data_IF_015096629588
#
_entry.id   IF_015096629588
#
_cell.length_a   1.000
_cell.length_b   1.000
_cell.length_c   1.000
_cell.angle_alpha   90.00
_cell.angle_beta   90.00
_cell.angle_gamma   90.00
#
_symmetry.space_group_name_H-M   'P 1'
#
loop_
_entity.id
_entity.type
_entity.pdbx_description
1 polymer ?
#
# COMPACT_ATOMS: atom_id res chain seq x y z
N UNK A 1 30.38 35.43 -47.17
CA UNK A 1 31.66 34.23 -46.50
C UNK A 1 31.36 32.53 -45.54
N UNK A 2 31.25 31.91 -46.49
CA UNK A 2 32.39 30.61 -46.68
C UNK A 2 33.46 30.40 -45.38
N UNK A 3 33.27 29.18 -44.97
CA UNK A 3 33.82 28.26 -44.86
C UNK A 3 35.29 28.21 -44.70
N UNK A 4 36.18 27.32 -44.06
CA UNK A 4 36.02 25.95 -43.21
C UNK A 4 36.53 25.70 -42.02
N UNK A 5 37.10 24.32 -41.58
CA UNK A 5 36.57 22.61 -41.54
C UNK A 5 36.61 22.98 -40.18
N UNK A 6 36.37 21.17 -39.45
CA UNK A 6 35.60 19.80 -40.33
C UNK A 6 36.37 18.62 -39.55
N UNK A 7 36.13 18.14 -39.12
CA UNK A 7 36.36 16.70 -39.14
C UNK A 7 35.55 15.32 -39.24
N UNK A 8 35.40 14.41 -39.90
CA UNK A 8 34.28 13.08 -40.27
C UNK A 8 35.29 11.93 -39.77
N UNK A 9 34.52 10.91 -38.97
CA UNK A 9 35.27 9.96 -39.51
C UNK A 9 33.79 8.84 -39.25
N UNK A 10 33.70 7.76 -40.51
CA UNK A 10 32.18 7.06 -40.40
C UNK A 10 32.16 5.59 -40.44
N UNK A 11 31.82 4.71 -40.26
CA UNK A 11 31.15 3.73 -39.81
C UNK A 11 30.02 2.84 -40.83
N UNK A 12 30.12 1.94 -41.63
CA UNK A 12 28.95 1.64 -42.74
C UNK A 12 27.98 0.24 -41.66
N UNK A 13 26.98 0.80 -42.51
CA UNK A 13 25.61 0.20 -42.57
C UNK A 13 26.55 -1.57 -43.31
N UNK A 14 26.26 -3.03 -42.33
CA UNK A 14 25.64 -3.95 -43.41
C UNK A 14 24.10 -4.55 -42.96
N UNK A 15 23.74 -4.59 -44.15
CA UNK A 15 22.37 -5.21 -44.06
C UNK A 15 22.77 -6.77 -44.31
N UNK A 16 21.72 -7.53 -44.07
CA UNK A 16 21.38 -8.94 -43.92
C UNK A 16 20.09 -9.21 -44.17
N UNK A 17 19.24 -10.17 -45.32
CA UNK A 17 17.77 -10.76 -45.40
C UNK A 17 17.77 -12.07 -44.74
N UNK A 18 16.66 -12.58 -44.24
CA UNK A 18 15.17 -12.47 -44.69
C UNK A 18 14.76 -12.67 -43.24
N UNK A 19 13.31 -13.09 -43.40
CA UNK A 19 12.20 -13.89 -44.54
C UNK A 19 10.76 -13.32 -43.71
N UNK A 20 10.23 -14.66 -44.50
CA UNK A 20 8.29 -14.73 -44.03
C UNK A 20 8.21 -16.09 -43.07
N UNK A 21 7.47 -16.18 -42.43
CA UNK A 21 5.87 -15.42 -43.10
C UNK A 21 5.51 -15.40 -40.83
N UNK A 22 4.03 -15.89 -40.31
CA UNK A 22 2.89 -16.33 -41.50
C UNK A 22 1.76 -15.87 -40.66
N UNK A 23 0.38 -15.95 -40.99
CA UNK A 23 -0.90 -15.88 -40.16
C UNK A 23 -2.00 -17.02 -39.88
N UNK A 24 -2.83 -17.33 -39.14
CA UNK A 24 -3.38 -18.42 -38.92
C UNK A 24 -3.92 -17.91 -37.50
N UNK A 25 -5.73 -17.97 -37.90
CA UNK A 25 -7.03 -17.54 -37.32
C UNK A 25 -7.09 -17.82 -35.73
N UNK A 26 -7.86 -17.27 -35.31
CA UNK A 26 -8.86 -17.81 -34.34
C UNK A 26 -10.15 -18.99 -34.37
N UNK A 27 -9.88 -19.65 -33.30
CA UNK A 27 -11.36 -20.15 -32.87
C UNK A 27 -11.42 -20.49 -31.22
N UNK A 28 -13.02 -20.02 -31.12
CA UNK A 28 -13.20 -20.73 -29.26
C UNK A 28 -14.90 -21.61 -29.43
N UNK A 29 -14.91 -22.48 -28.68
CA UNK A 29 -15.84 -22.95 -28.15
C UNK A 29 -16.06 -23.32 -26.69
N UNK A 30 -16.91 -23.53 -26.24
CA UNK A 30 -16.80 -23.90 -24.70
C UNK A 30 -16.47 -25.18 -23.77
N UNK A 31 -16.60 -25.61 -22.48
CA UNK A 31 -16.60 -26.87 -21.82
C UNK A 31 -17.60 -26.57 -20.79
N UNK A 32 -18.66 -27.47 -20.76
CA UNK A 32 -19.24 -27.65 -19.33
C UNK A 32 -19.32 -28.82 -18.90
N UNK A 33 -19.14 -29.15 -17.36
CA UNK A 33 -19.71 -30.18 -16.73
C UNK A 33 -20.16 -29.49 -15.60
N UNK A 34 -21.41 -30.45 -14.70
CA UNK A 34 -22.28 -30.56 -14.14
C UNK A 34 -21.66 -31.50 -12.81
N UNK A 35 -22.18 -31.28 -11.91
CA UNK A 35 -22.25 -32.43 -10.70
C UNK A 35 -23.55 -31.79 -9.65
N UNK A 36 -24.51 -33.20 -9.11
CA UNK A 36 -25.69 -32.94 -8.49
C UNK A 36 -25.72 -32.58 -7.26
N UNK A 37 -27.07 -32.50 -6.71
CA UNK A 37 -27.10 -32.15 -5.29
C UNK A 37 -27.15 -33.08 -4.59
N UNK A 38 -27.30 -32.60 -3.01
CA UNK A 38 -27.70 -33.75 -1.83
C UNK A 38 -28.25 -33.17 -1.07
N UNK A 39 -29.30 -33.68 -0.39
CA UNK A 39 -29.87 -33.19 1.10
C UNK A 39 -29.22 -34.40 1.99
N UNK A 40 -29.54 -32.94 3.56
CA UNK A 40 -29.13 -33.58 4.39
C UNK A 40 -30.71 -33.50 5.66
N UNK A 41 -30.48 -34.71 6.37
CA UNK A 41 -31.70 -34.65 7.26
C UNK A 41 -32.88 -34.08 8.16
N UNK A 42 -33.75 -34.33 8.46
CA UNK A 42 -34.48 -34.13 9.87
C UNK A 42 -34.21 -33.96 10.83
N UNK A 43 -34.79 -33.21 11.97
CA UNK A 43 -34.88 -32.67 13.06
C UNK A 43 -35.33 -34.20 13.85
N UNK A 44 -34.56 -34.56 15.13
CA UNK A 44 -35.17 -35.53 16.28
C UNK A 44 -35.15 -34.88 17.85
N UNK A 45 -35.96 -35.30 18.64
CA UNK A 45 -36.39 -34.79 19.83
C UNK A 45 -35.58 -34.74 20.65
N UNK A 46 -36.19 -33.45 21.66
CA UNK A 46 -35.30 -33.37 23.02
C UNK A 46 -35.64 -33.99 24.05
N UNK A 47 -34.78 -34.45 25.26
CA UNK A 47 -34.82 -35.47 26.66
C UNK A 47 -35.02 -34.52 28.20
N UNK A 48 -35.85 -33.91 28.20
CA UNK A 48 -36.35 -33.93 29.99
C UNK A 48 -35.23 -33.47 30.94
N UNK A 49 -35.12 -32.44 31.35
CA UNK A 49 -34.05 -32.59 32.86
C UNK A 49 -34.91 -33.36 33.96
N UNK A 50 -34.28 -34.24 35.11
CA UNK A 50 -34.85 -33.82 36.37
C UNK A 50 -33.51 -33.40 37.40
N UNK A 51 -34.47 -32.99 38.63
CA UNK A 51 -33.68 -32.21 39.49
C UNK A 51 -33.53 -33.12 40.75
N UNK A 52 -32.39 -33.47 41.63
CA UNK A 52 -32.35 -33.47 43.14
C UNK A 52 -30.98 -32.86 43.80
N UNK A 53 -30.92 -32.10 44.25
CA UNK A 53 -29.60 -31.67 44.92
C UNK A 53 -29.35 -31.88 46.83
N UNK A 54 -27.86 -32.32 46.86
CA UNK A 54 -27.76 -31.65 48.34
C UNK A 54 -26.18 -30.49 48.18
N UNK A 55 -26.53 -29.79 49.64
CA UNK A 55 -25.50 -28.39 49.55
C UNK A 55 -24.09 -28.57 49.51
N UNK A 56 -23.25 -28.18 49.12
CA UNK A 56 -22.05 -28.21 49.35
C UNK A 56 -21.28 -26.76 49.25
N UNK A 57 -21.02 -25.74 49.89
CA UNK A 57 -20.48 -24.91 49.85
C UNK A 57 -18.68 -24.75 48.89
N UNK A 58 -18.44 -24.39 47.65
CA UNK A 58 -16.67 -24.52 47.51
C UNK A 58 -16.45 -23.59 46.27
N UNK A 59 -15.53 -22.08 46.89
CA UNK A 59 -15.76 -21.25 46.16
C UNK A 59 -14.63 -22.06 44.17
N UNK A 60 -15.86 -21.92 43.45
CA UNK A 60 -15.01 -22.05 41.81
C UNK A 60 -15.88 -21.01 41.44
N UNK A 61 -14.72 -19.85 41.10
CA UNK A 61 -15.16 -19.02 40.23
C UNK A 61 -15.01 -19.72 38.82
N UNK A 62 -16.26 -20.53 38.11
CA UNK A 62 -15.93 -20.88 36.88
C UNK A 62 -15.39 -20.48 35.82
N UNK A 63 -14.57 -20.25 34.96
CA UNK A 63 -13.91 -19.63 33.70
C UNK A 63 -14.81 -19.02 32.60
N UNK A 64 -16.27 -18.49 32.92
CA UNK A 64 -17.22 -18.04 31.99
C UNK A 64 -16.32 -16.90 30.67
N UNK A 65 -15.82 -17.63 29.65
CA UNK A 65 -15.49 -17.17 28.72
C UNK A 65 -15.52 -15.65 28.69
N UNK A 66 -15.72 -14.63 28.65
CA UNK A 66 -15.88 -13.40 28.91
C UNK A 66 -15.25 -12.64 27.71
N UNK A 67 -15.62 -13.15 26.33
CA UNK A 67 -15.39 -12.63 25.53
C UNK A 67 -15.37 -10.98 25.28
N UNK A 68 -14.76 -10.67 25.83
CA UNK A 68 -14.54 -8.84 26.06
C UNK A 68 -15.15 -8.10 24.64
N UNK A 69 -15.97 -7.24 24.78
CA UNK A 69 -17.01 -6.87 23.90
C UNK A 69 -16.39 -5.55 22.76
N UNK A 70 -15.29 -4.72 23.56
CA UNK A 70 -14.69 -3.48 23.18
C UNK A 70 -13.17 -3.84 22.23
N UNK A 71 -12.71 -5.25 22.62
CA UNK A 71 -11.43 -5.92 21.61
C UNK A 71 -12.23 -6.01 20.18
N UNK A 72 -13.41 -7.00 20.12
CA UNK A 72 -14.40 -6.79 18.78
C UNK A 72 -14.19 -5.73 18.32
N UNK A 73 -15.15 -4.81 18.63
CA UNK A 73 -15.39 -3.73 18.51
C UNK A 73 -14.52 -2.44 17.82
N UNK A 74 -13.00 -2.97 18.45
CA UNK A 74 -11.66 -1.67 17.64
C UNK A 74 -11.11 -3.09 16.61
N UNK A 75 -11.61 -4.59 16.90
CA UNK A 75 -11.11 -4.77 15.50
C UNK A 75 -11.94 -4.72 14.40
N UNK A 76 -13.54 -4.06 14.09
CA UNK A 76 -14.23 -3.75 13.52
C UNK A 76 -14.74 -5.04 12.46
N UNK A 77 -13.83 -5.04 11.30
CA UNK A 77 -13.99 -5.62 10.28
C UNK A 77 -12.73 -6.68 9.92
N UNK A 78 -11.85 -6.83 11.05
CA UNK A 78 -10.31 -7.28 10.84
C UNK A 78 -10.70 -9.32 11.31
N UNK A 79 -10.30 -10.13 10.81
CA UNK A 79 -9.93 -11.11 11.11
C UNK A 79 -9.56 -11.73 12.23
N UNK A 80 -10.29 -12.27 13.48
CA UNK A 80 -9.64 -12.58 14.94
C UNK A 80 -9.27 -14.40 14.33
N UNK A 81 -7.75 -14.56 15.85
CA UNK A 81 -8.03 -15.56 15.99
C UNK A 81 -8.87 -15.96 16.84
N UNK A 82 -9.83 -16.69 17.29
CA UNK A 82 -10.59 -17.46 18.19
C UNK A 82 -10.26 -18.82 18.34
N UNK A 83 -9.45 -19.55 18.51
CA UNK A 83 -8.94 -20.64 18.97
C UNK A 83 -8.24 -21.20 20.05
N UNK A 84 -7.86 -22.42 20.46
CA UNK A 84 -7.06 -22.54 21.52
C UNK A 84 -7.38 -21.85 23.03
N UNK A 85 -8.58 -21.27 22.95
CA UNK A 85 -8.75 -20.24 24.48
C UNK A 85 -8.33 -18.83 24.01
N UNK A 86 -7.46 -18.59 23.15
CA UNK A 86 -7.32 -17.12 22.33
C UNK A 86 -8.11 -16.17 21.96
N UNK A 87 -8.13 -14.88 21.61
CA UNK A 87 -9.22 -13.81 21.36
C UNK A 87 -7.75 -12.76 20.69
N UNK A 88 -7.35 -13.03 19.71
CA UNK A 88 -6.39 -12.11 19.39
C UNK A 88 -6.80 -11.41 17.92
N UNK A 89 -6.43 -10.29 17.88
CA UNK A 89 -6.60 -9.41 16.42
C UNK A 89 -5.12 -10.00 15.65
N UNK A 90 -5.25 -10.95 15.19
CA UNK A 90 -3.79 -11.72 14.58
C UNK A 90 -4.69 -12.57 13.70
N UNK A 91 -3.87 -12.83 12.36
CA UNK A 91 -4.30 -13.33 11.38
C UNK A 91 -3.21 -14.00 10.44
N UNK A 92 -2.84 -15.36 9.96
CA UNK A 92 -2.15 -16.15 9.46
C UNK A 92 -2.36 -15.51 7.70
N UNK A 93 -1.37 -15.07 6.90
CA UNK A 93 -1.42 -14.46 5.71
C UNK A 93 -1.15 -15.57 4.96
N UNK A 94 0.21 -16.24 5.30
CA UNK A 94 0.67 -18.10 5.02
C UNK A 94 0.65 -18.26 5.92
N UNK A 95 0.92 -19.52 6.55
CA UNK A 95 1.47 -20.88 7.35
C UNK A 95 2.60 -20.05 8.24
N UNK A 96 3.14 -19.38 7.45
CA UNK A 96 4.43 -18.50 8.23
C UNK A 96 4.81 -17.45 8.41
N UNK A 97 3.71 -16.60 7.86
CA UNK A 97 3.68 -15.09 7.76
C UNK A 97 2.10 -14.94 8.47
N UNK A 98 2.24 -14.00 10.17
CA UNK A 98 1.58 -13.67 10.48
C UNK A 98 1.12 -12.17 10.47
N UNK A 99 0.11 -11.69 10.38
CA UNK A 99 -0.57 -10.50 10.19
C UNK A 99 -0.79 -9.95 12.16
N UNK A 100 -0.75 -9.59 12.85
CA UNK A 100 -1.44 -8.78 14.23
C UNK A 100 -1.63 -7.37 14.46
N UNK A 101 -2.46 -7.19 15.13
CA UNK A 101 -3.06 -5.50 15.80
C UNK A 101 -1.37 -5.54 17.12
N UNK A 102 -1.39 -4.28 17.16
CA UNK A 102 -0.64 -4.07 18.51
C UNK A 102 -0.64 -5.06 19.53
N UNK A 103 0.76 -5.41 20.14
CA UNK A 103 0.48 -6.11 21.12
C UNK A 103 0.84 -4.79 22.64
N UNK A 104 -0.15 -4.45 23.25
CA UNK A 104 -0.25 -3.88 23.77
C UNK A 104 -0.16 -3.79 25.64
N UNK A 105 0.85 -3.34 26.35
CA UNK A 105 1.15 -3.15 28.06
C UNK A 105 -0.01 -2.70 28.48
N UNK A 106 -0.18 -2.97 29.76
CA UNK A 106 -1.31 -1.84 30.64
C UNK A 106 -2.58 -2.08 30.16
N UNK A 107 -3.46 -1.20 30.39
CA UNK A 107 -5.19 -0.80 29.85
C UNK A 107 -5.11 -0.84 28.61
N UNK A 108 -4.27 -0.68 27.87
CA UNK A 108 -4.39 -0.46 26.16
C UNK A 108 -4.66 -2.54 25.73
N UNK A 109 -4.19 -3.15 26.66
CA UNK A 109 -4.07 -4.83 26.35
C UNK A 109 -5.95 -4.78 26.43
N UNK A 110 -6.48 -3.99 26.79
CA UNK A 110 -8.29 -4.67 27.34
C UNK A 110 -8.70 -4.36 26.14
N UNK A 111 -8.45 -3.25 25.20
CA UNK A 111 -9.14 -3.33 24.22
C UNK A 111 -8.04 -3.37 22.76
N UNK A 112 -7.17 -4.02 23.22
CA UNK A 112 -6.20 -4.32 21.83
C UNK A 112 -6.39 -5.97 22.15
N UNK A 113 -4.60 -6.48 21.90
CA UNK A 113 -4.19 -7.85 21.76
C UNK A 113 -3.54 -7.48 23.25
N UNK A 114 -3.56 -8.15 24.51
CA UNK A 114 -2.80 -7.86 25.58
C UNK A 114 -1.56 -8.59 25.46
N UNK A 115 -0.19 -7.97 25.86
CA UNK A 115 1.24 -8.72 25.44
C UNK A 115 1.21 -9.76 26.07
N UNK A 116 1.18 -9.98 26.91
CA UNK A 116 0.86 -11.48 27.06
C UNK A 116 0.55 -12.52 27.00
N UNK A 117 -0.96 -11.78 26.05
CA UNK A 117 -1.70 -12.72 25.28
C UNK A 117 -1.00 -13.66 24.28
N UNK A 118 0.00 -11.97 23.49
CA UNK A 118 0.25 -12.59 22.36
C UNK A 118 2.07 -13.46 22.68
N UNK A 119 2.63 -13.04 23.54
CA UNK A 119 3.86 -13.79 24.15
C UNK A 119 3.41 -15.05 24.22
N UNK A 120 2.15 -15.74 24.99
CA UNK A 120 1.70 -16.88 25.58
C UNK A 120 1.18 -17.70 23.90
N UNK A 121 0.62 -16.83 22.89
CA UNK A 121 0.39 -17.84 21.85
C UNK A 121 1.86 -18.26 20.83
N UNK A 122 2.65 -17.68 21.06
CA UNK A 122 3.86 -17.34 19.89
C UNK A 122 4.92 -18.70 20.87
N UNK A 123 4.87 -18.58 22.29
CA UNK A 123 5.69 -19.67 23.15
C UNK A 123 4.84 -20.96 23.43
N UNK A 124 3.46 -21.00 23.06
CA UNK A 124 2.91 -22.21 22.85
C UNK A 124 2.99 -22.44 21.19
N UNK A 125 2.81 -21.86 20.34
CA UNK A 125 2.84 -22.29 18.91
C UNK A 125 4.02 -22.40 17.95
N UNK A 126 4.44 -21.53 18.59
CA UNK A 126 5.86 -20.94 17.38
C UNK A 126 7.09 -20.88 18.27
N UNK A 127 7.44 -21.69 19.35
CA UNK A 127 8.55 -21.76 20.55
C UNK A 127 10.01 -21.81 19.96
N UNK A 128 10.79 -20.35 20.52
CA UNK A 128 12.12 -20.33 19.77
C UNK A 128 12.15 -20.22 18.13
N UNK A 129 11.20 -20.25 17.22
CA UNK A 129 11.08 -20.23 16.00
C UNK A 129 9.96 -19.05 15.27
N UNK A 130 9.31 -18.06 16.51
CA UNK A 130 9.20 -16.92 15.48
C UNK A 130 10.06 -15.56 15.73
N UNK A 131 10.29 -14.75 15.09
CA UNK A 131 10.96 -13.32 14.80
C UNK A 131 9.39 -12.10 14.43
N UNK A 132 9.44 -11.46 15.16
CA UNK A 132 8.39 -10.04 15.30
C UNK A 132 8.91 -8.94 14.54
N UNK A 133 8.04 -8.64 13.58
CA UNK A 133 8.39 -6.90 13.13
C UNK A 133 7.52 -6.05 13.32
N UNK A 134 8.19 -4.74 14.20
CA UNK A 134 7.14 -3.82 14.21
C UNK A 134 7.64 -2.59 13.39
N UNK A 135 6.34 -2.46 12.55
CA UNK A 135 6.25 -1.00 11.84
C UNK A 135 6.06 0.14 12.30
N UNK A 136 5.40 0.40 13.69
CA UNK A 136 5.35 1.74 14.40
C UNK A 136 6.37 2.76 14.39
N UNK A 137 6.32 3.68 14.17
CA UNK A 137 7.25 5.18 14.16
C UNK A 137 6.98 5.62 15.77
N UNK A 138 5.54 5.27 16.18
CA UNK A 138 4.80 5.97 17.36
C UNK A 138 5.21 5.27 18.31
N UNK A 139 5.29 3.93 18.45
CA UNK A 139 4.82 3.10 19.77
C UNK A 139 6.18 1.63 19.70
N UNK A 140 6.56 1.31 21.06
CA UNK A 140 7.36 0.13 21.45
C UNK A 140 7.35 -0.42 22.47
N UNK A 141 7.47 -1.31 22.88
CA UNK A 141 6.76 -2.29 24.46
C UNK A 141 8.55 -2.99 24.97
N UNK A 142 8.33 -3.74 25.99
CA UNK A 142 9.67 -4.51 26.35
C UNK A 142 10.05 -5.46 25.07
N UNK A 143 10.86 -5.80 24.13
CA UNK A 143 11.15 -6.70 23.82
C UNK A 143 11.89 -8.06 24.55
N UNK A 144 12.25 -7.79 25.57
CA UNK A 144 12.91 -8.64 26.48
C UNK A 144 11.61 -9.68 26.43
N UNK A 145 10.52 -9.35 26.60
CA UNK A 145 9.57 -10.32 26.92
C UNK A 145 9.24 -11.72 25.20
N UNK A 146 9.57 -11.08 24.23
CA UNK A 146 9.84 -11.73 23.09
C UNK A 146 11.01 -12.17 22.96
N UNK A 147 12.14 -12.61 24.07
CA UNK A 147 13.48 -13.04 23.79
C UNK A 147 14.54 -12.32 22.81
N UNK A 148 14.06 -11.10 22.84
CA UNK A 148 14.84 -9.52 22.03
C UNK A 148 14.78 -10.24 20.57
N UNK A 149 13.55 -11.16 19.92
CA UNK A 149 13.42 -11.83 18.53
C UNK A 149 12.54 -10.70 17.72
N UNK A 150 13.19 -9.08 18.17
CA UNK A 150 12.04 -8.46 17.54
C UNK A 150 12.70 -7.13 16.77
N UNK A 151 12.44 -7.44 15.46
CA UNK A 151 13.17 -5.96 14.51
C UNK A 151 11.65 -5.14 14.04
N UNK A 152 12.58 -3.50 13.99
CA UNK A 152 11.77 -2.82 13.81
C UNK A 152 12.11 -1.68 12.41
N UNK A 153 11.27 -1.82 11.35
CA UNK A 153 10.65 -0.83 10.28
C UNK A 153 9.81 0.00 10.19
N UNK A 154 10.26 0.87 11.15
CA UNK A 154 9.32 1.54 11.61
C UNK A 154 8.69 3.16 10.16
N UNK A 155 7.00 3.59 10.56
CA UNK A 155 7.35 4.08 9.14
C UNK A 155 5.46 4.97 9.37
N UNK A 156 5.56 6.15 9.78
CA UNK A 156 3.69 6.85 9.73
C UNK A 156 2.76 6.41 9.50
N UNK A 157 1.67 6.45 10.54
CA UNK A 157 0.57 6.11 10.23
C UNK A 157 -0.70 6.52 9.31
N UNK A 158 -1.01 5.94 8.11
CA UNK A 158 -1.63 6.05 7.04
C UNK A 158 -0.77 6.72 6.18
N UNK A 159 0.69 6.57 6.05
CA UNK A 159 1.63 6.35 4.98
C UNK A 159 1.96 5.91 4.48
N UNK A 160 2.56 5.66 3.42
CA UNK A 160 3.21 4.76 3.18
C UNK A 160 4.86 4.48 3.74
N UNK A 161 5.49 3.14 3.65
CA UNK A 161 7.24 3.32 3.98
C UNK A 161 8.04 4.23 2.99
N UNK A 162 8.55 4.40 3.09
CA UNK A 162 10.09 4.94 1.98
C UNK A 162 10.35 3.74 1.57
N UNK A 163 10.30 4.12 0.12
CA UNK A 163 10.80 2.84 -0.79
C UNK A 163 12.08 1.92 -0.10
N UNK A 164 12.96 2.79 -0.21
CA UNK A 164 14.47 1.98 0.47
C UNK A 164 14.34 1.51 1.72
N UNK A 165 13.16 1.50 2.23
CA UNK A 165 12.79 0.82 3.66
C UNK A 165 12.12 -1.20 3.82
N UNK A 166 11.56 -1.15 2.01
CA UNK A 166 10.94 -2.03 1.62
C UNK A 166 11.77 -3.42 1.43
N UNK A 167 12.95 -3.29 0.75
CA UNK A 167 14.27 -4.09 -0.06
C UNK A 167 14.63 -4.85 1.39
N UNK A 168 15.73 -4.14 2.92
CA UNK A 168 15.66 -4.58 3.63
C UNK A 168 14.96 -5.71 4.55
N UNK A 169 13.62 -4.94 4.37
CA UNK A 169 12.40 -5.67 5.57
C UNK A 169 12.02 -6.99 4.71
N UNK A 170 12.16 -6.79 3.43
CA UNK A 170 11.79 -8.16 2.79
C UNK A 170 12.94 -9.14 2.95
N UNK A 171 14.25 -8.27 2.62
CA UNK A 171 15.83 -9.79 2.79
C UNK A 171 15.51 -10.14 4.10
N UNK A 172 15.14 -9.64 5.46
CA UNK A 172 15.26 -9.82 6.61
C UNK A 172 14.27 -11.26 6.97
N UNK A 173 12.93 -10.74 6.15
CA UNK A 173 11.81 -11.59 6.64
C UNK A 173 11.92 -13.01 5.88
N UNK A 174 12.38 -13.02 4.93
CA UNK A 174 13.07 -14.14 3.83
C UNK A 174 14.11 -15.04 4.70
N UNK A 175 15.21 -13.62 4.71
CA UNK A 175 16.80 -15.24 5.65
C UNK A 175 16.14 -15.61 7.05
N UNK A 176 15.34 -15.06 7.38
CA UNK A 176 14.19 -15.34 8.60
C UNK A 176 13.63 -16.50 8.57
N UNK A 177 12.72 -16.78 7.67
CA UNK A 177 11.61 -17.74 7.12
C UNK A 177 12.58 -18.81 6.26
N UNK A 178 13.62 -18.37 5.88
CA UNK A 178 14.61 -19.67 5.33
C UNK A 178 15.30 -20.32 6.02
N UNK A 179 15.75 -20.15 7.37
CA UNK A 179 16.41 -20.63 8.20
C UNK A 179 16.19 -22.02 8.89
N UNK A 180 14.63 -22.21 8.84
CA UNK A 180 14.10 -23.91 9.66
C UNK A 180 12.23 -23.34 8.68
N UNK A 181 12.19 -24.18 8.83
CA UNK A 181 10.88 -24.57 7.92
C UNK A 181 9.74 -23.95 8.89
N UNK A 182 9.79 -24.22 10.04
CA UNK A 182 9.12 -23.96 11.39
C UNK A 182 9.06 -22.13 11.72
N UNK A 183 10.24 -21.74 11.11
CA UNK A 183 10.24 -20.39 11.75
C UNK A 183 8.60 -19.37 11.10
N UNK A 184 8.40 -18.70 11.71
CA UNK A 184 6.98 -17.58 11.46
C UNK A 184 7.67 -16.42 11.67
N UNK A 185 6.96 -15.44 10.27
CA UNK A 185 7.13 -13.50 10.23
C UNK A 185 5.68 -12.94 11.05
N UNK A 186 5.52 -12.65 12.35
CA UNK A 186 4.80 -11.80 12.83
C UNK A 186 5.05 -10.27 12.70
N UNK A 187 4.15 -9.99 11.82
CA UNK A 187 4.56 -8.55 11.21
C UNK A 187 3.35 -7.80 11.87
N UNK A 188 3.52 -6.64 12.42
CA UNK A 188 2.37 -5.69 13.25
C UNK A 188 2.86 -3.97 13.01
N UNK A 189 1.43 -3.67 12.82
CA UNK A 189 1.44 -2.24 13.22
C UNK A 189 0.80 -1.63 14.00
N UNK A 190 0.26 -0.51 14.51
CA UNK A 190 -1.10 -0.43 15.31
C UNK A 190 -2.38 -1.01 15.26
N UNK A 191 -2.04 -1.39 13.85
CA UNK A 191 -3.85 -2.01 13.78
C UNK A 191 -3.46 -3.16 12.86
N UNK A 192 -2.56 -3.74 12.77
CA UNK A 192 -2.33 -4.71 11.47
C UNK A 192 -3.21 -4.45 10.73
N UNK A 193 -3.34 -3.51 9.82
CA UNK A 193 -3.83 -3.22 8.69
C UNK A 193 -3.20 -2.46 7.38
N UNK A 194 -3.34 -1.28 7.24
CA UNK A 194 -2.80 -0.94 5.72
C UNK A 194 -1.10 -0.72 6.20
N UNK A 195 -0.08 -0.46 7.10
CA UNK A 195 1.18 -0.39 7.09
C UNK A 195 1.30 -2.18 7.16
N UNK A 196 0.94 -2.90 7.70
CA UNK A 196 1.43 -4.34 7.44
C UNK A 196 0.90 -5.25 6.29
N UNK A 197 0.01 -4.58 5.82
CA UNK A 197 -0.60 -4.67 4.48
C UNK A 197 0.82 -4.67 3.44
N UNK A 198 1.33 -3.44 3.62
CA UNK A 198 2.19 -2.77 2.82
C UNK A 198 3.53 -3.86 2.64
N UNK A 199 3.74 -3.92 4.01
CA UNK A 199 5.41 -4.89 3.91
C UNK A 199 4.99 -6.06 3.67
N UNK A 200 4.02 -7.23 4.15
CA UNK A 200 3.76 -8.39 3.73
C UNK A 200 3.46 -8.57 1.95
N UNK A 201 2.98 -7.63 1.33
CA UNK A 201 2.49 -7.77 -0.15
C UNK A 201 3.95 -7.48 -0.51
N UNK A 202 4.51 -6.75 -0.37
CA UNK A 202 6.03 -6.19 -1.17
C UNK A 202 6.98 -7.65 -0.31
N UNK A 203 6.37 -8.43 0.76
CA UNK A 203 7.42 -9.54 0.83
C UNK A 203 7.03 -10.75 0.13
N UNK A 204 5.78 -10.83 -0.43
CA UNK A 204 4.97 -11.91 -0.95
C UNK A 204 5.65 -11.62 -2.08
N UNK A 205 5.69 -10.68 -3.20
CA UNK A 205 5.99 -10.11 -4.26
C UNK A 205 7.58 -10.67 -4.33
N UNK A 206 8.45 -10.34 -3.12
CA UNK A 206 10.15 -10.32 -2.87
C UNK A 206 10.24 -12.35 -3.03
N UNK A 207 9.58 -13.11 -2.04
CA UNK A 207 9.98 -14.29 -2.53
C UNK A 207 8.78 -15.14 -3.43
N UNK A 208 8.47 -14.52 -4.44
CA UNK A 208 7.79 -15.05 -5.96
C UNK A 208 6.23 -15.83 -5.84
N UNK A 209 5.72 -15.27 -4.23
CA UNK A 209 4.63 -15.98 -3.90
C UNK A 209 3.51 -15.52 -4.67
N UNK A 210 3.25 -14.41 -5.30
CA UNK A 210 2.49 -13.60 -6.63
C UNK A 210 3.64 -12.71 -7.63
N UNK A 211 2.66 -12.70 -8.80
CA UNK A 211 3.43 -12.23 -9.63
C UNK A 211 3.22 -10.42 -9.64
N UNK A 212 2.06 -10.05 -9.31
CA UNK A 212 1.70 -8.38 -9.08
C UNK A 212 1.37 -8.17 -8.07
N UNK A 213 1.47 -7.10 -7.96
CA UNK A 213 0.86 -6.06 -6.84
C UNK A 213 -0.30 -6.73 -6.34
N UNK A 214 -1.22 -6.48 -7.55
CA UNK A 214 -3.47 -6.66 -7.32
C UNK A 214 -3.00 -7.78 -6.53
N UNK A 215 -2.41 -9.16 -7.10
CA UNK A 215 -2.90 -10.21 -6.75
C UNK A 215 -2.20 -10.41 -4.63
N UNK A 216 -0.99 -10.13 -4.89
CA UNK A 216 -0.97 -9.35 -3.52
C UNK A 216 -1.52 -8.72 -2.48
N UNK A 217 -2.04 -7.72 -2.60
CA UNK A 217 -3.05 -6.62 -2.21
C UNK A 217 -4.56 -7.48 -2.10
N UNK A 218 -5.09 -8.18 -2.82
CA UNK A 218 -6.14 -8.99 -3.27
C UNK A 218 -6.05 -10.33 -2.26
N UNK A 219 -5.14 -10.79 -1.94
CA UNK A 219 -4.74 -11.70 -0.57
C UNK A 219 -4.78 -11.27 0.65
N UNK A 220 -4.01 -10.43 0.91
CA UNK A 220 -3.84 -9.84 2.31
C UNK A 220 -4.96 -9.48 2.51
N UNK A 221 -5.60 -8.69 1.33
CA UNK A 221 -7.15 -8.02 1.92
C UNK A 221 -8.06 -8.99 2.33
N UNK A 222 -8.20 -10.19 1.10
CA UNK A 222 -9.27 -11.11 1.75
C UNK A 222 -8.54 -12.29 2.90
N UNK A 223 -7.71 -12.19 3.00
CA UNK A 223 -7.19 -12.97 4.17
C UNK A 223 -7.48 -12.04 5.74
N UNK A 224 -6.76 -11.01 5.78
CA UNK A 224 -7.03 -9.99 6.97
C UNK A 224 -8.40 -9.48 7.40
N UNK A 225 -9.14 -9.23 6.35
CA UNK A 225 -10.84 -8.47 6.46
C UNK A 225 -11.25 -8.87 5.75
N UNK A 226 -12.62 -8.99 6.61
CA UNK A 226 -14.21 -9.42 6.38
C UNK A 226 -14.78 -8.77 5.02
N UNK A 227 -14.43 -7.78 5.12
CA UNK A 227 -15.21 -7.03 4.10
C UNK A 227 -13.88 -6.06 2.83
N UNK A 228 -12.79 -7.48 2.53
CA UNK A 228 -11.69 -7.50 1.47
C UNK A 228 -11.41 -5.69 1.04
N UNK A 229 -10.83 -5.15 2.59
CA UNK A 229 -10.62 -3.72 2.68
C UNK A 229 -9.35 -3.32 3.86
N UNK A 230 -7.98 -4.37 3.48
CA UNK A 230 -6.99 -4.26 4.14
C UNK A 230 -6.32 -3.24 3.87
N UNK A 231 -5.28 -2.89 2.81
CA UNK A 231 -4.73 -1.64 2.54
C UNK A 231 -5.20 -1.26 1.51
N UNK A 232 -6.23 -0.10 1.62
CA UNK A 232 -7.33 0.71 1.41
C UNK A 232 -6.67 2.08 1.10
N UNK A 233 -5.50 2.40 1.31
CA UNK A 233 -5.04 4.15 0.99
C UNK A 233 -4.41 3.53 -0.50
N UNK A 234 -4.80 4.46 -1.43
CA UNK A 234 -3.91 4.39 -2.85
C UNK A 234 -2.32 4.85 -3.11
N UNK A 235 -1.75 5.63 -1.68
CA UNK A 235 -0.76 6.19 -1.67
C UNK A 235 0.11 4.72 -1.00
N UNK A 236 -0.78 4.03 -0.33
CA UNK A 236 -0.03 2.78 0.36
C UNK A 236 0.11 1.65 -1.02
N UNK A 237 -1.13 1.38 -1.80
CA UNK A 237 -0.89 0.41 -3.13
C UNK A 237 0.05 0.92 -3.99
N UNK A 238 0.32 1.89 -3.83
CA UNK A 238 1.38 2.28 -4.96
C UNK A 238 2.58 2.21 -5.15
N UNK A 239 3.04 1.80 -3.41
CA UNK A 239 4.02 1.76 -2.93
C UNK A 239 5.09 0.03 -3.40
N UNK A 240 3.64 -0.67 -3.46
CA UNK A 240 3.28 -2.26 -3.70
C UNK A 240 3.51 -2.18 -5.18
N UNK A 241 3.12 -1.40 -5.64
CA UNK A 241 2.99 -1.36 -7.25
C UNK A 241 4.72 -0.56 -7.86
N UNK A 242 5.28 0.07 -7.04
CA UNK A 242 6.77 0.30 -7.17
C UNK A 242 7.28 -0.43 -6.73
N UNK A 243 7.06 -1.23 -5.87
CA UNK A 243 7.94 -2.75 -5.66
C UNK A 243 8.03 -3.87 -6.54
N UNK A 244 6.36 -4.06 -6.78
CA UNK A 244 6.48 -4.89 -7.47
C UNK A 244 7.25 -4.58 -9.10
N UNK A 245 7.39 -3.55 -9.35
CA UNK A 245 7.71 -2.91 -10.25
C UNK A 245 9.56 -3.28 -10.39
N UNK A 246 10.29 -2.79 -9.36
CA UNK A 246 11.22 -3.36 -8.94
C UNK A 246 11.95 -4.93 -9.04
N UNK A 247 11.27 -5.76 -8.79
CA UNK A 247 11.02 -7.00 -8.12
C UNK A 247 10.52 -7.86 -9.71
N UNK A 248 10.01 -7.15 -10.70
CA UNK A 248 9.60 -7.87 -12.13
C UNK A 248 10.71 -7.29 -13.32
N UNK A 249 11.33 -5.86 -13.24
CA UNK A 249 12.28 -5.64 -14.00
C UNK A 249 13.81 -5.62 -13.56
N UNK A 250 13.86 -6.42 -12.50
CA UNK A 250 15.29 -6.76 -11.94
C UNK A 250 15.72 -5.53 -11.80
N UNK A 251 15.09 -4.13 -11.32
CA UNK A 251 15.95 -2.79 -11.21
C UNK A 251 16.33 -2.46 -9.34
N UNK A 252 17.73 -2.20 -9.47
CA UNK A 252 18.42 -1.43 -7.92
C UNK A 252 17.04 -0.05 -8.47
N UNK A 253 17.09 0.18 -7.21
CA UNK A 253 16.46 1.59 -6.42
C UNK A 253 17.95 2.69 -6.77
N UNK A 254 17.58 4.14 -7.48
CA UNK A 254 18.56 5.25 -7.10
C UNK A 254 17.50 6.16 -6.98
N UNK A 255 18.15 7.52 -5.79
CA UNK A 255 16.51 8.41 -5.89
C UNK A 255 17.29 9.64 -6.56
N UNK A 256 16.49 9.38 -7.97
CA UNK A 256 16.38 10.23 -9.63
C UNK A 256 15.83 12.04 -9.02
N UNK A 257 16.65 12.89 -9.31
CA UNK A 257 16.21 14.43 -9.14
C UNK A 257 15.36 14.59 -10.40
N UNK A 258 14.06 15.18 -10.07
CA UNK A 258 13.13 16.25 -10.89
C UNK A 258 12.86 17.78 -10.45
N UNK A 259 13.09 18.77 -11.58
CA UNK A 259 12.50 19.76 -11.61
C UNK A 259 11.04 19.80 -11.62
N UNK A 260 10.62 20.23 -10.51
CA UNK A 260 8.60 20.42 -10.69
C UNK A 260 8.52 21.77 -11.27
N UNK A 261 7.68 21.71 -12.86
CA UNK A 261 7.62 22.87 -13.87
C UNK A 261 6.13 23.07 -13.43
N UNK A 262 5.10 22.47 -13.54
CA UNK A 262 3.40 22.17 -13.32
C UNK A 262 3.23 21.42 -12.58
N UNK A 263 1.85 21.60 -12.27
CA UNK A 263 0.84 21.30 -11.62
C UNK A 263 -0.94 21.40 -12.24
N UNK A 264 -1.29 20.49 -12.83
CA UNK A 264 -2.49 20.93 -13.37
C UNK A 264 -3.50 19.66 -12.60
N UNK A 265 -4.48 20.18 -12.16
CA UNK A 265 -5.61 20.25 -11.24
C UNK A 265 -7.11 19.91 -11.99
N UNK A 266 -7.51 18.70 -11.82
CA UNK A 266 -8.73 18.48 -12.76
C UNK A 266 -10.12 17.53 -12.28
N UNK A 267 -10.57 17.60 -12.13
CA UNK A 267 -11.13 18.73 -11.70
C UNK A 267 -10.56 19.34 -10.37
N UNK A 268 -10.74 20.90 -10.02
CA UNK A 268 -10.38 21.66 -8.65
C UNK A 268 -11.46 20.74 -7.87
N UNK A 269 -11.15 20.81 -6.47
CA UNK A 269 -11.46 20.14 -5.35
C UNK A 269 -12.58 21.60 -4.94
N UNK A 270 -13.33 20.73 -4.86
CA UNK A 270 -14.64 21.82 -4.27
C UNK A 270 -14.35 22.93 -3.09
N UNK A 271 -14.53 24.28 -3.11
CA UNK A 271 -13.84 25.23 -2.04
C UNK A 271 -15.54 25.70 -1.93
N UNK A 272 -16.44 24.54 -1.51
CA UNK A 272 -17.69 24.90 -0.91
C UNK A 272 -18.61 25.86 -1.53
N UNK A 273 -18.66 26.21 -2.81
CA UNK A 273 -19.41 26.71 -3.73
C UNK A 273 -18.92 28.80 -3.56
N UNK A 274 -17.90 29.18 -3.11
CA UNK A 274 -17.36 30.42 -2.75
C UNK A 274 -15.72 30.47 -3.69
N UNK A 275 -15.46 31.59 -3.15
CA UNK A 275 -14.24 32.04 -3.67
C UNK A 275 -12.90 31.07 -2.32
N UNK A 276 -12.56 30.30 -3.28
CA UNK A 276 -11.39 29.69 -2.51
C UNK A 276 -10.21 29.77 -2.13
N UNK A 277 -9.58 29.10 -1.15
CA UNK A 277 -8.29 29.56 -1.01
C UNK A 277 -7.17 28.37 -1.09
N UNK A 278 -7.05 27.87 -2.01
CA UNK A 278 -6.02 26.47 -2.37
C UNK A 278 -4.74 26.41 -1.53
N UNK A 279 -4.19 26.31 -0.56
CA UNK A 279 -2.59 26.11 -0.54
C UNK A 279 -2.00 24.77 -0.69
N UNK A 280 -1.68 24.42 -1.50
CA UNK A 280 -0.16 23.43 -2.13
C UNK A 280 0.79 23.34 -1.03
N UNK A 281 1.17 22.24 -0.52
CA UNK A 281 2.37 21.69 0.60
C UNK A 281 3.30 20.46 -0.45
N UNK A 282 4.80 20.73 -0.65
CA UNK A 282 5.68 20.09 -1.18
C UNK A 282 6.34 19.45 -0.05
N UNK A 283 6.74 18.11 0.39
CA UNK A 283 7.37 17.93 1.29
C UNK A 283 8.69 16.63 1.08
N UNK A 284 9.35 16.26 1.26
CA UNK A 284 10.52 15.44 0.65
C UNK A 284 10.92 14.89 2.38
N UNK A 285 10.66 13.43 2.50
CA UNK A 285 10.29 12.75 3.71
C UNK A 285 9.54 13.84 4.36
N UNK A 286 10.02 14.46 5.34
CA UNK A 286 9.36 15.16 6.90
C UNK A 286 9.60 16.07 6.33
N UNK A 287 10.24 17.01 5.58
CA UNK A 287 11.09 18.06 5.20
C UNK A 287 9.67 19.34 4.33
N UNK A 288 9.43 20.00 4.56
CA UNK A 288 8.57 20.74 3.42
C UNK A 288 9.58 21.93 2.24
N UNK A 289 9.70 21.58 0.91
CA UNK A 289 10.58 22.14 0.45
C UNK A 289 9.77 23.28 -0.19
N UNK A 290 8.22 23.06 -0.62
CA UNK A 290 7.46 24.17 -1.32
C UNK A 290 5.79 24.25 -0.35
N UNK A 291 5.34 25.56 -0.51
CA UNK A 291 3.98 25.71 -0.82
C UNK A 291 3.93 26.94 -1.32
N UNK A 292 2.73 26.88 -1.85
CA UNK A 292 2.40 28.27 -2.23
C UNK A 292 0.72 28.30 -1.96
N UNK A 293 -0.07 29.83 -2.17
CA UNK A 293 -1.18 29.36 -2.26
C UNK A 293 -2.05 30.71 -2.96
N UNK A 294 -3.13 29.97 -3.23
CA UNK A 294 -4.11 30.82 -4.24
C UNK A 294 -5.42 30.72 -4.55
N UNK A 295 -5.57 31.86 -4.99
CA UNK A 295 -7.14 32.17 -4.29
C UNK A 295 -7.93 31.99 -6.06
N UNK A 296 -9.12 30.91 -5.47
CA UNK A 296 -10.09 30.33 -6.69
C UNK A 296 -11.26 31.11 -6.71
N UNK A 297 -11.35 31.09 -8.18
CA UNK A 297 -12.69 31.95 -8.12
C UNK A 297 -14.10 30.73 -8.22
N UNK A 298 -15.25 31.52 -8.50
CA UNK A 298 -15.93 30.50 -8.14
C UNK A 298 -16.37 30.02 -9.68
N UNK A 299 -16.69 28.99 -9.67
CA UNK A 299 -16.92 28.37 -11.03
C UNK A 299 -15.84 27.76 -11.86
N UNK A 300 -14.71 27.96 -10.86
CA UNK A 300 -13.70 27.79 -11.69
C UNK A 300 -13.48 25.66 -11.72
N UNK A 301 -13.36 25.04 -12.64
CA UNK A 301 -13.68 24.02 -12.69
C UNK A 301 -12.28 23.36 -13.18
N UNK A 302 -11.16 23.78 -13.07
CA UNK A 302 -9.87 23.25 -13.51
C UNK A 302 -8.74 24.04 -13.12
N UNK A 303 -7.53 24.02 -12.81
CA UNK A 303 -6.34 24.77 -12.93
C UNK A 303 -4.94 24.41 -12.90
N UNK A 304 -4.35 25.20 -13.71
CA UNK A 304 -2.91 25.56 -14.06
C UNK A 304 -2.37 26.01 -13.04
N UNK A 305 -1.49 25.70 -12.47
CA UNK A 305 -0.31 25.95 -11.41
C UNK A 305 1.06 25.74 -11.97
N UNK A 306 1.96 26.90 -12.19
CA UNK A 306 3.36 26.95 -12.86
C UNK A 306 3.83 27.46 -11.04
N UNK A 307 5.20 27.13 -11.41
CA UNK A 307 6.32 27.15 -10.58
C UNK A 307 7.42 27.65 -11.06
N UNK A 308 7.64 29.07 -10.55
CA UNK A 308 8.24 30.23 -10.60
C UNK A 308 9.75 30.40 -10.52
N UNK A 309 10.01 29.22 -9.79
CA UNK A 309 11.79 28.45 -9.33
C UNK A 309 11.37 27.17 -9.13
N UNK A 310 11.81 26.21 -9.87
CA UNK A 310 12.03 25.16 -10.19
C UNK A 310 12.03 24.53 -9.14
N UNK A 311 11.42 23.64 -8.22
CA UNK A 311 11.72 22.94 -7.54
C UNK A 311 11.97 21.53 -7.58
N UNK A 312 13.53 21.07 -7.30
CA UNK A 312 14.06 20.12 -7.20
C UNK A 312 13.61 18.96 -6.06
N UNK A 313 13.02 18.08 -6.75
CA UNK A 313 12.69 17.07 -5.76
C UNK A 313 13.27 15.61 -5.93
N UNK A 314 13.69 14.87 -5.00
CA UNK A 314 14.35 13.29 -5.51
C UNK A 314 13.99 12.52 -3.94
N UNK A 315 13.48 11.30 -4.17
CA UNK A 315 13.12 10.00 -4.08
C UNK A 315 11.39 10.16 -3.38
N UNK A 316 11.25 9.72 -2.18
CA UNK A 316 9.67 9.83 -1.91
C UNK A 316 9.20 10.90 -1.49
N UNK A 317 8.11 11.71 -1.93
CA UNK A 317 7.45 12.98 -2.15
C UNK A 317 6.15 12.99 -1.52
N UNK A 318 5.87 13.55 -0.75
CA UNK A 318 4.50 13.92 -0.41
C UNK A 318 3.90 15.42 -0.45
N UNK A 319 2.55 15.54 -1.41
CA UNK A 319 2.00 16.37 -1.74
C UNK A 319 0.68 16.77 -0.63
N UNK A 320 0.35 17.48 -0.32
CA UNK A 320 -0.81 17.80 0.48
C UNK A 320 -1.74 18.85 0.05
N UNK A 321 -2.70 19.06 -0.43
CA UNK A 321 -3.40 20.21 -0.26
C UNK A 321 -4.62 20.54 0.18
N UNK A 322 -4.74 21.51 0.74
CA UNK A 322 -5.34 22.16 1.43
C UNK A 322 -6.73 23.69 1.46
N UNK A 323 -7.69 23.71 1.84
CA UNK A 323 -8.50 24.79 2.01
C UNK A 323 -8.07 26.01 3.02
N UNK A 324 -7.42 26.83 2.76
CA UNK A 324 -6.73 27.74 3.53
C UNK A 324 -7.73 29.19 3.63
N UNK A 325 -9.07 29.26 4.23
CA UNK A 325 -9.58 30.70 3.96
C UNK A 325 -9.10 31.35 4.96
N UNK A 326 -9.55 32.63 4.80
CA UNK A 326 -8.83 33.86 5.60
C UNK A 326 -8.76 34.23 6.80
N UNK A 327 -10.09 33.35 6.95
CA UNK A 327 -10.65 34.11 8.61
C UNK A 327 -11.09 32.28 9.27
N UNK A 328 -11.28 31.15 8.85
CA UNK A 328 -11.82 29.69 9.42
C UNK A 328 -10.09 28.93 9.28
N UNK A 329 -10.28 28.41 10.43
CA UNK A 329 -8.72 26.83 10.04
C UNK A 329 -8.99 26.27 9.29
N UNK A 330 -7.48 25.98 8.37
CA UNK A 330 -6.99 25.11 7.28
C UNK A 330 -7.48 23.97 7.62
N UNK A 331 -8.46 23.41 5.87
CA UNK A 331 -8.73 21.81 6.28
C UNK A 331 -7.80 21.50 5.21
N UNK A 332 -7.94 19.83 5.44
CA UNK A 332 -7.40 19.10 4.55
C UNK A 332 -8.12 18.40 3.04
N UNK A 333 -8.01 18.82 1.98
CA UNK A 333 -8.52 18.21 1.22
C UNK A 333 -8.27 17.24 0.69
N UNK A 334 -7.05 16.32 0.08
CA UNK A 334 -6.42 15.68 0.15
C UNK A 334 -4.93 15.51 0.17
N UNK A 335 -4.54 14.32 0.10
CA UNK A 335 -3.02 14.03 0.27
C UNK A 335 -2.71 13.04 -0.68
N UNK A 336 -1.14 12.72 -1.16
CA UNK A 336 -0.81 11.74 -1.57
C UNK A 336 0.72 11.74 -1.49
N UNK A 337 1.38 10.56 -2.28
CA UNK A 337 2.76 10.18 -1.73
C UNK A 337 3.11 9.56 -3.46
N UNK A 338 4.43 9.96 -3.95
CA UNK A 338 5.18 9.28 -5.21
C UNK A 338 6.54 9.55 -4.80
N UNK A 339 7.06 8.88 -5.78
CA UNK A 339 8.81 8.10 -6.07
C UNK A 339 9.07 8.65 -7.45
N UNK A 340 10.02 9.93 -7.34
CA UNK A 340 10.57 10.24 -8.22
C UNK A 340 11.24 9.19 -9.26
N UNK A 341 12.00 8.06 -8.76
CA UNK A 341 12.07 7.18 -9.98
C UNK A 341 11.35 6.59 -10.80
N UNK A 342 9.68 6.58 -10.45
CA UNK A 342 8.65 5.84 -11.24
C UNK A 342 7.93 6.65 -11.89
N UNK A 343 8.50 8.45 -11.78
CA UNK A 343 7.43 9.11 -12.43
C UNK A 343 7.98 8.75 -14.49
N UNK A 344 7.29 9.23 -14.89
CA UNK A 344 7.86 7.88 -16.38
C UNK A 344 7.75 9.59 -17.39
N UNK A 345 8.50 9.53 -18.37
CA UNK A 345 8.05 10.26 -19.46
C UNK A 345 6.56 10.38 -21.02
N UNK A 346 5.73 11.26 -20.78
CA UNK A 346 5.01 10.90 -21.21
C UNK A 346 5.01 10.93 -22.92
N UNK A 347 4.88 9.83 -23.28
CA UNK A 347 4.72 9.63 -24.86
C UNK A 347 3.06 10.37 -25.48
N UNK A 348 3.22 11.49 -25.78
CA UNK A 348 1.79 12.13 -26.70
C UNK A 348 1.20 11.29 -27.51
N UNK A 349 -0.09 11.14 -27.26
CA UNK A 349 -0.67 10.51 -28.42
C UNK A 349 -1.08 10.48 -29.66
N UNK A 350 -0.43 11.89 -29.88
CA UNK A 350 -0.07 11.92 -31.58
C UNK A 350 0.63 11.66 -31.93
N UNK A 351 1.87 10.64 -31.45
CA UNK A 351 2.72 9.63 -31.97
C UNK A 351 2.39 8.23 -32.24
N UNK A 352 1.13 7.86 -32.11
CA UNK A 352 0.82 6.71 -31.99
C UNK A 352 -0.30 6.49 -33.84
N UNK A 353 -0.48 8.06 -34.24
CA UNK A 353 -1.69 8.09 -35.32
C UNK A 353 -0.82 8.48 -36.21
N UNK A 354 0.20 8.65 -37.11
CA UNK A 354 0.45 9.35 -38.56
C UNK A 354 1.64 8.36 -39.23
N UNK A 355 1.51 7.58 -40.43
CA UNK A 355 2.35 7.19 -41.52
C UNK A 355 3.48 7.82 -42.20
N UNK A 356 4.33 7.87 -42.32
CA UNK A 356 5.08 7.81 -42.92
C UNK A 356 6.27 9.01 -43.37
N UNK A 357 7.29 9.45 -43.92
CA UNK A 357 7.78 10.56 -44.89
C UNK A 357 7.50 11.54 -44.17
N UNK A 358 8.50 12.26 -43.91
CA UNK A 358 9.20 13.28 -44.31
C UNK A 358 10.92 13.84 -43.42
N UNK A 359 11.49 14.16 -43.84
CA UNK A 359 12.85 14.72 -43.28
C UNK A 359 13.09 16.36 -42.43
N UNK A 360 13.47 16.44 -41.05
CA UNK A 360 13.16 16.74 -40.38
C UNK A 360 14.33 17.20 -39.24
N UNK A 361 14.89 17.88 -38.69
CA UNK A 361 15.69 17.57 -37.32
C UNK A 361 14.83 18.29 -36.17
N UNK A 362 14.03 18.02 -36.35
CA UNK A 362 13.04 18.73 -34.76
C UNK A 362 14.16 18.20 -33.58
N UNK A 363 14.29 19.32 -32.99
CA UNK A 363 15.08 19.18 -31.57
C UNK A 363 14.23 18.47 -30.62
N UNK A 364 14.04 17.50 -29.51
CA UNK A 364 12.84 17.42 -29.16
C UNK A 364 13.00 18.29 -27.67
N UNK A 365 12.38 18.66 -27.35
CA UNK A 365 11.99 19.46 -26.31
C UNK A 365 12.79 18.72 -24.94
N UNK A 366 12.76 18.46 -23.72
CA UNK A 366 13.65 17.79 -22.83
C UNK A 366 12.44 16.96 -22.73
N UNK A 367 12.61 15.90 -22.43
CA UNK A 367 11.53 14.84 -22.03
C UNK A 367 10.55 14.97 -21.53
N UNK A 368 9.24 15.62 -21.17
CA UNK A 368 8.78 16.26 -20.12
C UNK A 368 7.98 14.62 -19.53
N UNK A 369 8.17 14.58 -17.97
CA UNK A 369 8.35 13.42 -17.23
C UNK A 369 6.76 14.12 -16.65
N UNK A 370 5.70 13.20 -16.38
CA UNK A 370 4.64 13.59 -15.86
C UNK A 370 4.01 12.19 -14.66
N UNK A 371 3.23 12.42 -13.57
CA UNK A 371 2.49 11.42 -12.89
C UNK A 371 1.22 11.82 -12.75
N UNK A 372 0.25 11.21 -13.36
CA UNK A 372 -1.27 10.88 -12.64
C UNK A 372 -1.72 10.37 -11.28
N UNK A 373 -2.44 11.25 -10.80
CA UNK A 373 -2.47 10.68 -9.23
C UNK A 373 -4.56 11.15 -9.58
N UNK A 374 -4.59 10.01 -9.58
CA UNK A 374 -6.24 9.56 -8.83
C UNK A 374 -5.97 9.41 -7.23
N UNK A 375 -6.66 9.92 -6.23
CA UNK A 375 -7.23 9.85 -5.62
C UNK A 375 -8.72 10.20 -4.78
N UNK A 376 -9.54 9.01 -3.91
CA UNK A 376 -11.15 8.95 -3.67
C UNK A 376 -10.79 10.10 -2.83
N UNK A 377 -11.84 11.10 -2.87
CA UNK A 377 -12.15 12.83 -1.91
C UNK A 377 -12.32 11.90 -1.00
N UNK A 378 -12.38 13.00 0.62
CA UNK A 378 -12.96 12.65 1.77
C UNK A 378 -14.58 13.48 1.70
N UNK A 379 -15.09 13.82 0.51
CA UNK A 379 -16.15 14.51 0.32
C UNK A 379 -16.75 14.04 -0.47
N UNK A 380 -18.52 12.94 -0.26
CA UNK A 380 -18.62 12.70 -0.73
C UNK A 380 -19.08 12.63 -2.04
N UNK A 381 -19.03 13.62 -2.90
CA UNK A 381 -19.68 13.96 -3.56
C UNK A 381 -18.67 14.57 -5.32
N UNK A 382 -17.50 14.28 -5.19
CA UNK A 382 -16.32 14.61 -6.50
C UNK A 382 -15.41 13.38 -6.26
N UNK A 383 -15.57 12.12 -7.29
CA UNK A 383 -14.40 11.54 -7.30
C UNK A 383 -13.17 12.89 -8.82
N UNK A 384 -12.02 13.06 -7.61
CA UNK A 384 -11.04 14.06 -8.61
C UNK A 384 -10.37 12.81 -9.45
N UNK A 385 -10.61 12.68 -10.80
CA UNK A 385 -10.29 12.25 -12.26
C UNK A 385 -8.99 12.35 -12.50
N UNK A 386 -8.13 13.66 -12.22
CA UNK A 386 -6.73 13.57 -12.14
C UNK A 386 -5.95 14.96 -11.69
N UNK A 387 -4.98 14.83 -10.87
CA UNK A 387 -3.75 15.81 -10.24
C UNK A 387 -3.03 15.50 -11.12
N UNK A 388 -2.63 16.11 -12.18
CA UNK A 388 -0.69 15.44 -13.11
C UNK A 388 0.08 16.39 -12.59
N UNK A 389 0.91 15.98 -12.29
CA UNK A 389 2.32 16.83 -12.33
C UNK A 389 3.42 17.14 -13.25
N UNK A 390 3.91 17.98 -13.81
CA UNK A 390 4.72 18.21 -15.13
C UNK A 390 6.40 18.10 -14.93
N UNK A 391 7.03 17.50 -14.85
CA UNK A 391 8.43 17.72 -14.38
C UNK A 391 9.39 17.80 -15.82
N UNK A 392 10.74 18.48 -15.35
CA UNK A 392 12.00 18.48 -16.16
C UNK A 392 12.93 18.27 -15.89
#
# INVERSE_FOLDING_TARGET
>A
MLFFMGVCLSCRKSRLSSEKSEQISASATPLHVSVEEQEEPKLGPSFEDQDSGYTRMANTISNMRMTNPIKEMVSKRRIRLKQDGFNLDLTYIMDNVIAMGFPAEKLEGVYRNHIDDVVKFLEEKHKDHYKIYNLCSERKYDINKFRKMVATYPFDDHNPPKIELIKPFCADVHEWLSKDKRNVAAVHCKAGKGRTGVMICCYLLHGKYFSTADEALKHYDGMRTRDKKGVTIPSQKRYVGYYATLIQKNLNYTPVTLLLKEIHLEPLPACNGGQGCLQFVVSQSSTKVHSQVYEVKKGTTSMLIRIDRYVPLQGDIKVEFFNKPKLMRKEKLFQFWFNTFFVTEEVSPAELGTSDKASGSKVTDRSARAISCAEPSRVPALGMKQTRFVFC
#
